data_IF_316065826196
#
_entry.id   IF_316065826196
#
_cell.length_a   1.000
_cell.length_b   1.000
_cell.length_c   1.000
_cell.angle_alpha   90.00
_cell.angle_beta   90.00
_cell.angle_gamma   90.00
#
_symmetry.space_group_name_H-M   'P 1'
#
loop_
_entity.id
_entity.type
_entity.pdbx_description
1 polymer ?
#
# COMPACT_ATOMS: atom_id res chain seq x y z
N UNK A 1 17.14 19.13 -7.86
CA UNK A 1 16.15 18.53 -8.11
C UNK A 1 16.19 16.68 -7.69
N UNK A 2 15.30 16.40 -7.14
CA UNK A 2 14.54 15.40 -6.58
C UNK A 2 14.22 14.14 -7.36
N UNK A 3 14.69 12.74 -7.84
CA UNK A 3 13.94 12.02 -8.47
C UNK A 3 13.14 10.97 -7.17
N UNK A 4 11.84 11.12 -7.93
CA UNK A 4 11.24 9.87 -7.20
C UNK A 4 11.25 8.83 -8.00
N UNK A 5 10.62 7.83 -7.52
CA UNK A 5 10.75 6.06 -8.10
C UNK A 5 9.83 5.85 -9.41
N UNK A 6 8.29 6.63 -8.91
CA UNK A 6 6.82 6.60 -9.76
C UNK A 6 6.60 7.70 -10.13
N UNK A 7 7.08 8.92 -9.78
CA UNK A 7 6.24 10.52 -9.64
C UNK A 7 7.51 11.17 -10.81
N UNK A 8 8.37 10.48 -10.79
CA UNK A 8 9.42 11.42 -12.08
C UNK A 8 10.32 12.25 -11.18
N UNK A 9 11.05 13.84 -11.45
CA UNK A 9 11.65 14.41 -11.08
C UNK A 9 10.97 15.60 -10.27
N UNK A 10 11.19 16.06 -9.27
CA UNK A 10 10.65 17.00 -8.45
C UNK A 10 11.65 18.08 -7.66
N UNK A 11 11.25 19.27 -7.95
CA UNK A 11 11.68 20.62 -7.58
C UNK A 11 12.08 20.49 -6.02
N UNK A 12 11.02 20.38 -5.31
CA UNK A 12 11.32 20.43 -3.53
C UNK A 12 11.84 19.10 -3.11
N UNK A 13 12.62 19.37 -1.98
CA UNK A 13 12.58 18.68 -0.89
C UNK A 13 11.34 17.91 0.23
N UNK A 14 10.44 19.05 -0.08
CA UNK A 14 9.38 18.71 0.94
C UNK A 14 8.39 17.70 0.38
N UNK A 15 7.90 17.88 -1.12
CA UNK A 15 7.52 17.39 -1.85
C UNK A 15 7.76 15.65 -2.25
N UNK A 16 9.34 16.08 -2.50
CA UNK A 16 10.02 14.50 -2.48
C UNK A 16 9.62 13.60 -1.12
N UNK A 17 9.53 14.29 0.07
CA UNK A 17 9.15 13.76 1.22
C UNK A 17 8.17 12.99 1.16
N UNK A 18 7.18 13.88 0.76
CA UNK A 18 5.96 13.61 0.64
C UNK A 18 5.08 12.42 -0.17
N UNK A 19 5.58 12.47 -1.54
CA UNK A 19 5.76 11.43 -2.38
C UNK A 19 6.45 10.05 -2.23
N UNK A 20 7.53 10.16 -1.21
CA UNK A 20 8.24 8.49 -0.69
C UNK A 20 7.37 8.26 0.37
N UNK A 21 6.56 8.96 1.09
CA UNK A 21 5.69 8.60 2.27
C UNK A 21 4.79 8.01 1.61
N UNK A 22 3.89 8.49 0.51
CA UNK A 22 2.69 7.97 -0.53
C UNK A 22 2.50 6.65 -1.09
N UNK A 23 4.26 6.29 -1.59
CA UNK A 23 4.72 5.21 -2.34
C UNK A 23 4.66 4.45 -1.23
N UNK A 24 5.41 4.06 0.36
CA UNK A 24 5.38 3.54 1.11
C UNK A 24 3.74 2.93 1.47
N UNK A 25 2.66 3.80 1.33
CA UNK A 25 1.56 3.32 2.04
C UNK A 25 0.77 2.87 0.95
N UNK A 26 0.87 3.22 -0.42
CA UNK A 26 0.41 2.49 -1.22
C UNK A 26 0.99 1.02 -1.79
N UNK A 27 2.31 0.61 -0.97
CA UNK A 27 2.45 -0.43 -1.24
C UNK A 27 2.40 -1.42 -0.27
N UNK A 28 1.73 -0.85 1.17
CA UNK A 28 1.74 -1.40 2.30
C UNK A 28 0.11 -1.94 1.73
N UNK A 29 -0.70 -0.56 1.38
CA UNK A 29 -1.89 -1.37 0.74
C UNK A 29 -1.92 -2.45 -0.25
N UNK A 30 -1.17 -2.26 -0.69
CA UNK A 30 -1.04 -3.41 -2.52
C UNK A 30 -0.73 -4.70 -1.67
N UNK A 31 0.29 -4.47 -0.15
CA UNK A 31 0.60 -5.99 0.35
C UNK A 31 -0.75 -6.47 1.37
N UNK A 32 -1.56 -5.46 1.40
CA UNK A 32 -2.82 -5.51 2.44
C UNK A 32 -4.02 -6.28 1.23
N UNK A 33 -3.64 -6.13 0.21
CA UNK A 33 -4.65 -6.59 -0.30
C UNK A 33 -5.16 -7.90 -0.26
N UNK A 34 -6.38 -8.09 0.09
CA UNK A 34 -6.72 -9.87 0.98
C UNK A 34 -6.91 -10.82 -0.40
N UNK A 35 -5.47 -11.10 -0.76
CA UNK A 35 -5.87 -12.45 -1.37
C UNK A 35 -5.80 -13.20 -0.35
N UNK A 36 -7.38 -13.39 0.18
CA UNK A 36 -7.43 -14.43 0.88
C UNK A 36 -7.45 -14.26 2.52
N UNK A 37 -8.46 -13.11 2.51
CA UNK A 37 -8.54 -12.98 4.16
C UNK A 37 -9.46 -14.23 4.68
N UNK A 38 -8.58 -15.13 5.01
CA UNK A 38 -8.99 -17.04 5.00
C UNK A 38 -9.88 -16.67 5.99
N UNK A 39 -10.94 -16.95 6.15
CA UNK A 39 -11.91 -16.62 7.15
C UNK A 39 -11.24 -18.00 8.18
N UNK A 40 -11.00 -18.04 9.13
CA UNK A 40 -11.02 -18.99 10.37
C UNK A 40 -11.75 -19.70 10.32
N UNK A 41 -11.57 -21.31 9.78
CA UNK A 41 -12.24 -22.47 9.37
C UNK A 41 -13.58 -22.22 10.55
N UNK A 42 -13.44 -21.63 11.29
CA UNK A 42 -14.38 -21.81 12.59
C UNK A 42 -15.97 -20.92 12.17
N UNK A 43 -15.39 -20.14 11.04
CA UNK A 43 -16.24 -19.41 11.13
C UNK A 43 -17.38 -19.83 9.26
N UNK A 44 -16.73 -21.25 8.83
CA UNK A 44 -17.33 -21.62 7.37
C UNK A 44 -18.76 -22.66 7.87
N UNK A 45 -18.46 -23.27 8.90
CA UNK A 45 -19.23 -24.24 9.72
C UNK A 45 -20.45 -23.71 10.41
N UNK A 46 -20.82 -22.88 9.50
CA UNK A 46 -22.84 -23.26 9.87
C UNK A 46 -23.51 -22.83 8.42
N UNK A 47 -23.67 -24.44 8.57
CA UNK A 47 -24.87 -25.44 7.58
C UNK A 47 -25.72 -25.35 8.84
N UNK A 48 -26.63 -25.21 8.88
CA UNK A 48 -28.66 -25.40 9.69
C UNK A 48 -28.85 -24.36 8.79
#
# INVERSE_FOLDING_TARGET
MFQTKRFGLVASKQEYQMLCRAERHMNKIQKKKPTGQRLPAKFIFKKI
#
